data_IF_386658327832
#
_entry.id   IF_386658327832
#
_cell.length_a   1.000
_cell.length_b   1.000
_cell.length_c   1.000
_cell.angle_alpha   90.00
_cell.angle_beta   90.00
_cell.angle_gamma   90.00
#
_symmetry.space_group_name_H-M   'P 1'
#
loop_
_entity.id
_entity.type
_entity.pdbx_description
1 polymer ?
#
# COMPACT_ATOMS: atom_id res chain seq x y z
N UNK A 1 -12.72 -15.73 58.99
CA UNK A 1 -12.34 -16.65 57.04
C UNK A 1 -13.42 -17.48 57.26
N UNK A 2 -14.04 -17.68 55.85
CA UNK A 2 -15.23 -18.42 56.15
C UNK A 2 -15.37 -20.55 56.08
N UNK A 3 -15.69 -20.75 56.94
CA UNK A 3 -15.61 -22.23 57.14
C UNK A 3 -15.79 -23.40 55.95
N UNK A 4 -16.49 -22.42 54.65
CA UNK A 4 -16.55 -23.23 53.62
C UNK A 4 -14.85 -22.86 52.43
N UNK A 5 -14.44 -22.15 52.97
CA UNK A 5 -12.54 -22.31 52.03
C UNK A 5 -11.89 -23.48 52.99
N UNK A 6 -12.20 -23.76 54.14
CA UNK A 6 -11.37 -24.97 55.06
C UNK A 6 -12.20 -25.80 54.38
N UNK A 7 -12.92 -25.94 53.67
CA UNK A 7 -13.74 -27.34 53.27
C UNK A 7 -13.42 -27.88 52.04
N UNK A 8 -13.25 -26.37 51.39
CA UNK A 8 -13.09 -26.46 49.64
C UNK A 8 -11.19 -26.90 49.49
N UNK A 9 -10.25 -26.39 50.40
CA UNK A 9 -9.46 -26.52 50.85
C UNK A 9 -8.89 -28.17 50.67
N UNK A 10 -9.79 -28.54 51.99
CA UNK A 10 -9.08 -30.09 52.19
C UNK A 10 -10.07 -30.87 51.46
N UNK A 11 -11.63 -30.73 50.90
CA UNK A 11 -11.86 -31.44 49.27
C UNK A 11 -10.80 -31.77 48.18
N UNK A 12 -10.32 -30.43 47.75
CA UNK A 12 -9.52 -30.35 46.70
C UNK A 12 -7.95 -30.88 46.82
N UNK A 13 -6.98 -30.44 47.62
CA UNK A 13 -6.15 -30.42 47.94
C UNK A 13 -5.45 -31.87 48.82
N UNK A 14 -6.09 -31.96 49.77
CA UNK A 14 -5.99 -33.69 50.24
C UNK A 14 -6.69 -34.50 49.43
N UNK A 15 -7.87 -34.74 49.20
CA UNK A 15 -8.38 -35.83 48.52
C UNK A 15 -8.30 -35.77 47.03
N UNK A 16 -7.99 -34.96 46.43
CA UNK A 16 -8.16 -34.68 44.80
C UNK A 16 -7.41 -34.23 44.25
N UNK A 17 -6.17 -33.92 44.54
CA UNK A 17 -4.70 -33.35 44.09
C UNK A 17 -4.90 -33.14 42.56
N UNK A 18 -5.01 -34.59 42.20
CA UNK A 18 -4.80 -34.53 40.39
C UNK A 18 -6.08 -33.36 39.72
N UNK A 19 -7.25 -33.49 40.64
CA UNK A 19 -8.52 -33.03 39.93
C UNK A 19 -8.17 -31.12 40.06
N UNK A 20 -8.12 -30.94 41.44
CA UNK A 20 -7.34 -29.64 41.02
C UNK A 20 -6.09 -29.22 40.89
N UNK A 21 -5.04 -30.11 40.15
CA UNK A 21 -4.13 -29.48 39.18
C UNK A 21 -4.95 -29.33 38.14
N UNK A 22 -5.63 -30.34 37.44
CA UNK A 22 -6.18 -30.66 36.02
C UNK A 22 -7.06 -28.78 36.24
N UNK A 23 -8.15 -28.13 37.04
CA UNK A 23 -8.67 -27.22 37.56
C UNK A 23 -8.20 -26.24 36.87
N UNK A 24 -6.79 -26.19 38.04
CA UNK A 24 -5.86 -24.91 38.04
C UNK A 24 -5.45 -24.97 36.71
N UNK A 25 -5.07 -26.08 36.39
CA UNK A 25 -4.40 -26.37 34.45
C UNK A 25 -5.03 -25.54 33.37
N UNK A 26 -6.86 -26.17 33.32
CA UNK A 26 -7.96 -25.49 33.14
C UNK A 26 -7.72 -23.76 33.26
N UNK A 27 -7.79 -23.17 34.42
CA UNK A 27 -7.91 -21.82 34.58
C UNK A 27 -6.99 -21.40 34.11
N UNK A 28 -5.65 -21.84 34.29
CA UNK A 28 -4.34 -21.27 33.53
C UNK A 28 -4.48 -21.08 32.01
N UNK A 29 -4.73 -21.73 31.58
CA UNK A 29 -5.19 -22.08 29.76
C UNK A 29 -5.61 -20.92 29.77
N UNK A 30 -7.43 -21.19 30.34
CA UNK A 30 -8.34 -20.09 29.93
C UNK A 30 -7.95 -18.47 30.04
N UNK A 31 -7.31 -18.35 31.62
CA UNK A 31 -6.90 -17.07 31.66
C UNK A 31 -5.70 -16.52 30.35
N UNK A 32 -4.82 -17.50 29.88
CA UNK A 32 -3.97 -17.47 29.03
C UNK A 32 -4.99 -17.03 27.77
N UNK A 33 -5.51 -17.70 27.54
CA UNK A 33 -6.29 -17.45 26.06
C UNK A 33 -7.62 -16.57 26.21
N UNK A 34 -8.38 -16.00 27.07
CA UNK A 34 -9.36 -15.26 27.09
C UNK A 34 -8.88 -13.56 26.83
N UNK A 35 -7.58 -13.01 26.12
CA UNK A 35 -7.43 -12.01 25.39
C UNK A 35 -8.46 -12.02 23.89
N UNK A 36 -9.29 -10.72 23.70
CA UNK A 36 -9.41 -10.64 22.24
C UNK A 36 -9.09 -10.73 21.65
N UNK A 37 -9.37 -11.53 20.50
CA UNK A 37 -8.30 -11.60 19.08
C UNK A 37 -9.37 -11.16 17.76
N UNK A 38 -9.27 -9.84 17.21
CA UNK A 38 -7.78 -8.91 17.47
C UNK A 38 -7.82 -8.33 18.55
N UNK A 39 -6.99 -7.86 19.21
CA UNK A 39 -6.37 -7.15 19.88
C UNK A 39 -6.67 -5.60 20.01
N UNK A 40 -6.62 -5.36 18.68
CA UNK A 40 -7.12 -3.90 18.22
C UNK A 40 -7.93 -3.64 17.12
N UNK A 41 -9.16 -2.95 17.11
CA UNK A 41 -10.15 -3.57 16.15
C UNK A 41 -10.51 -1.77 15.24
N UNK A 42 -9.04 -1.19 15.59
CA UNK A 42 -8.98 -0.04 14.90
C UNK A 42 -8.83 0.20 13.39
N UNK A 43 -9.08 1.05 12.54
CA UNK A 43 -9.12 0.77 11.16
C UNK A 43 -7.69 1.53 10.76
N UNK A 44 -7.25 0.39 9.82
CA UNK A 44 -5.69 1.12 9.28
C UNK A 44 -5.62 1.62 8.20
N UNK A 45 -4.65 2.84 7.79
CA UNK A 45 -4.41 2.97 6.12
C UNK A 45 -4.31 2.23 5.34
N UNK A 46 -4.97 2.46 3.70
CA UNK A 46 -4.37 1.41 3.21
C UNK A 46 -3.08 2.02 2.06
N UNK A 47 -2.12 0.87 2.55
CA UNK A 47 -0.70 1.51 2.35
C UNK A 47 -0.38 0.68 0.96
N UNK A 48 0.16 1.25 -0.16
CA UNK A 48 0.39 0.45 -1.41
C UNK A 48 2.12 0.15 -1.63
N UNK A 49 2.41 -1.07 -1.68
CA UNK A 49 4.23 -0.89 -1.87
C UNK A 49 4.33 -1.42 -3.12
N UNK A 50 5.75 -1.27 -3.46
CA UNK A 50 6.22 -1.61 -5.13
C UNK A 50 6.85 -2.90 -5.02
N UNK A 51 7.07 -3.75 -5.58
CA UNK A 51 7.68 -4.72 -5.88
C UNK A 51 8.92 -5.13 -5.04
N UNK A 52 9.74 -3.98 -4.27
CA UNK A 52 10.68 -3.99 -3.60
C UNK A 52 10.22 -3.82 -2.33
N UNK A 53 8.78 -3.40 -1.57
CA UNK A 53 8.53 -3.36 -0.56
C UNK A 53 9.08 -1.45 -0.10
N UNK A 54 8.90 -1.11 -0.82
CA UNK A 54 8.80 0.87 -1.37
C UNK A 54 7.78 0.85 -1.30
N UNK A 55 7.23 2.20 -0.52
CA UNK A 55 5.61 3.06 -0.55
C UNK A 55 5.39 3.83 -1.60
N UNK A 56 4.68 3.42 -2.28
CA UNK A 56 3.93 4.06 -3.62
C UNK A 56 3.34 4.75 -3.08
N UNK A 57 2.17 4.66 -1.82
CA UNK A 57 1.24 5.55 -1.75
C UNK A 57 0.10 5.08 -0.52
N UNK A 58 -0.18 6.00 0.49
CA UNK A 58 -1.05 5.44 1.26
C UNK A 58 -2.41 6.52 1.05
N UNK A 59 -3.66 5.76 1.56
CA UNK A 59 -5.00 6.19 1.97
C UNK A 59 -5.22 6.43 3.42
N UNK A 60 -5.46 7.45 3.95
CA UNK A 60 -5.90 7.79 5.51
C UNK A 60 -7.17 6.71 5.75
N UNK A 61 -7.11 6.13 7.20
CA UNK A 61 -7.90 5.40 7.76
C UNK A 61 -8.82 6.04 7.98
N UNK A 62 -10.66 5.38 7.88
CA UNK A 62 -11.67 5.75 8.08
C UNK A 62 -12.05 6.91 9.25
N UNK A 63 -10.91 6.66 10.27
CA UNK A 63 -10.85 7.70 11.25
C UNK A 63 -10.63 8.63 10.97
N UNK A 64 -9.74 8.74 10.22
CA UNK A 64 -8.77 10.26 9.85
C UNK A 64 -7.27 10.15 10.19
N UNK A 65 -7.09 9.19 10.68
CA UNK A 65 -5.39 8.59 11.57
C UNK A 65 -4.75 7.77 10.52
N UNK A 66 -3.37 8.72 10.50
CA UNK A 66 -2.26 7.87 9.51
C UNK A 66 -1.99 6.90 10.71
N UNK A 67 -2.28 5.79 10.11
CA UNK A 67 -2.46 4.39 10.77
C UNK A 67 -2.27 3.13 10.05
N UNK A 68 -0.69 3.41 9.72
CA UNK A 68 -0.43 1.90 8.84
C UNK A 68 -0.61 0.62 9.58
N UNK A 69 -0.89 -0.02 8.64
CA UNK A 69 -1.13 -1.90 8.88
C UNK A 69 0.38 -2.23 9.80
N UNK A 70 -0.17 -3.30 10.57
CA UNK A 70 0.85 -3.76 11.64
C UNK A 70 2.09 -4.64 11.00
N UNK A 71 2.88 -3.64 11.68
CA UNK A 71 4.72 -4.34 11.20
C UNK A 71 4.97 -5.69 12.49
N UNK A 72 5.86 -6.60 11.74
CA UNK A 72 6.03 -7.92 12.15
C UNK A 72 7.51 -7.34 13.10
N UNK A 73 8.28 -6.49 12.68
CA UNK A 73 9.30 -6.16 13.72
C UNK A 73 9.65 -5.04 13.62
N UNK A 74 9.78 -3.88 14.45
CA UNK A 74 11.11 -3.04 15.17
C UNK A 74 12.30 -2.81 14.75
N UNK A 75 12.99 -1.65 14.34
CA UNK A 75 14.41 -1.59 13.94
C UNK A 75 15.19 -1.22 15.35
N UNK A 76 16.27 -2.18 15.36
CA UNK A 76 17.25 -2.25 16.75
C UNK A 76 17.41 -0.42 17.53
N UNK A 77 17.47 0.16 16.69
CA UNK A 77 17.88 1.70 17.62
C UNK A 77 16.57 2.15 17.96
N UNK A 78 15.25 1.94 17.60
CA UNK A 78 13.68 2.36 18.22
C UNK A 78 13.77 1.55 19.43
N UNK A 79 13.47 0.34 19.00
CA UNK A 79 13.95 -0.89 20.13
C UNK A 79 14.62 0.05 21.50
N UNK A 80 16.03 -0.58 21.10
CA UNK A 80 16.75 0.19 22.26
C UNK A 80 16.36 1.24 22.91
N UNK A 81 16.17 2.64 22.04
CA UNK A 81 15.42 4.24 22.16
C UNK A 81 13.97 3.39 23.26
N UNK A 82 13.47 3.10 22.77
CA UNK A 82 12.32 2.74 23.65
C UNK A 82 12.09 2.15 24.57
N UNK A 83 12.24 0.87 25.07
CA UNK A 83 12.73 0.37 25.97
C UNK A 83 13.86 0.76 27.00
N UNK A 84 14.96 1.87 26.59
CA UNK A 84 15.59 2.88 27.91
C UNK A 84 14.99 3.98 28.14
N UNK A 85 14.14 4.38 27.04
CA UNK A 85 13.43 5.32 27.66
C UNK A 85 11.86 5.14 28.51
N UNK A 86 11.30 4.13 27.62
CA UNK A 86 9.66 3.14 28.74
C UNK A 86 10.40 2.49 29.93
N UNK A 87 10.51 1.31 29.74
CA UNK A 87 10.63 0.15 30.19
C UNK A 87 12.32 -0.42 30.37
N UNK A 88 12.90 0.29 31.05
CA UNK A 88 14.49 -0.63 31.20
C UNK A 88 14.81 -1.97 31.16
N UNK A 89 13.47 -2.52 32.04
CA UNK A 89 13.95 -4.07 32.37
C UNK A 89 12.37 -4.67 31.33
N UNK A 90 12.03 -4.31 30.27
CA UNK A 90 11.08 -5.09 29.16
C UNK A 90 11.13 -6.15 29.25
N UNK A 91 12.46 -6.90 29.44
CA UNK A 91 12.84 -8.28 28.99
C UNK A 91 12.42 -9.32 30.21
N UNK A 92 12.80 -8.26 30.95
CA UNK A 92 13.05 -9.30 32.34
C UNK A 92 12.04 -9.21 32.90
N UNK A 93 10.64 -8.36 33.10
CA UNK A 93 9.58 -9.00 33.55
C UNK A 93 8.52 -9.25 32.66
N UNK A 94 7.13 -10.10 33.65
CA UNK A 94 6.11 -10.83 33.28
C UNK A 94 5.02 -9.35 32.67
N UNK A 95 5.53 -8.11 32.59
CA UNK A 95 4.41 -7.23 31.88
C UNK A 95 4.02 -6.75 32.89
N UNK A 96 4.44 -6.36 34.63
CA UNK A 96 4.38 -5.93 35.28
C UNK A 96 5.90 -5.66 36.14
N UNK A 97 6.51 -4.72 35.99
CA UNK A 97 7.59 -4.34 36.70
C UNK A 97 7.71 -4.09 38.46
N UNK A 98 7.75 -5.34 39.37
CA UNK A 98 7.63 -4.94 40.92
C UNK A 98 8.17 -3.92 41.10
N UNK A 99 9.58 -3.98 40.81
CA UNK A 99 10.66 -3.66 41.58
C UNK A 99 10.52 -1.85 40.78
N UNK A 100 10.46 -1.69 39.71
CA UNK A 100 9.85 0.08 38.90
C UNK A 100 9.03 0.40 39.81
N UNK A 101 7.79 -0.33 39.94
CA UNK A 101 6.64 -0.12 41.00
C UNK A 101 6.87 0.33 42.18
N UNK A 102 7.72 -0.13 42.51
CA UNK A 102 7.90 -0.28 43.99
C UNK A 102 9.16 1.51 43.96
N UNK A 103 9.98 1.21 42.69
CA UNK A 103 10.86 2.53 42.77
C UNK A 103 9.76 3.84 42.92
N UNK A 104 9.03 3.73 41.72
CA UNK A 104 8.19 4.73 41.69
C UNK A 104 7.02 5.35 42.84
N UNK A 105 6.58 4.45 43.35
CA UNK A 105 5.61 4.61 44.57
C UNK A 105 6.52 5.08 45.97
N UNK A 106 8.32 4.94 45.62
CA UNK A 106 8.93 5.50 47.34
C UNK A 106 9.01 7.25 46.38
N UNK A 107 9.47 7.28 45.24
CA UNK A 107 9.91 8.31 44.75
C UNK A 107 8.39 9.83 44.46
N UNK A 108 7.70 8.94 44.57
CA UNK A 108 5.84 9.70 44.70
C UNK A 108 5.40 9.97 45.96
N UNK A 109 5.92 8.91 46.93
CA UNK A 109 5.74 9.66 48.76
C UNK A 109 6.61 10.97 49.23
N UNK A 110 8.09 10.33 48.51
CA UNK A 110 9.18 11.63 48.85
C UNK A 110 8.89 12.83 48.44
N UNK A 111 8.08 12.92 47.23
CA UNK A 111 7.80 13.78 46.08
C UNK A 111 6.71 14.71 46.79
N UNK A 112 5.65 13.78 47.38
CA UNK A 112 4.68 14.44 47.80
C UNK A 112 3.58 14.65 46.85
N UNK A 113 4.13 14.58 44.83
CA UNK A 113 3.28 14.70 43.87
C UNK A 113 3.38 13.38 42.94
N UNK A 114 2.90 12.93 41.97
CA UNK A 114 3.24 11.81 40.72
C UNK A 114 4.39 12.78 40.16
N UNK A 115 5.43 11.98 40.22
CA UNK A 115 7.01 12.41 39.38
C UNK A 115 7.44 11.20 38.66
N UNK A 116 6.98 9.91 38.95
CA UNK A 116 7.38 8.82 37.89
C UNK A 116 6.17 7.66 37.97
N UNK A 117 5.91 7.57 36.70
CA UNK A 117 4.99 6.92 36.26
C UNK A 117 5.28 5.22 36.53
N UNK A 118 4.54 3.59 37.43
CA UNK A 118 4.98 2.69 37.27
C UNK A 118 4.43 1.62 36.45
N UNK A 119 3.93 2.25 34.94
CA UNK A 119 3.63 1.53 34.25
C UNK A 119 4.54 0.53 32.66
N UNK A 120 4.33 -0.17 32.42
CA UNK A 120 5.15 -1.11 31.28
C UNK A 120 5.05 -0.96 30.17
N UNK A 121 5.71 -1.17 29.11
CA UNK A 121 5.02 -1.18 27.84
C UNK A 121 4.22 -1.97 27.54
N UNK A 122 4.22 -3.15 28.03
CA UNK A 122 2.74 -4.15 28.24
C UNK A 122 1.02 -3.52 28.38
N UNK A 123 1.58 -3.12 30.30
CA UNK A 123 0.30 -2.21 30.14
C UNK A 123 0.02 -1.20 29.50
N UNK A 124 0.75 -0.60 28.62
CA UNK A 124 0.75 1.05 27.55
C UNK A 124 0.03 -0.01 26.45
N UNK A 125 0.53 -0.90 26.11
CA UNK A 125 -0.51 -1.52 25.07
C UNK A 125 -1.87 -1.97 25.24
N UNK A 126 -1.96 -2.45 26.42
CA UNK A 126 -3.19 -2.82 27.14
C UNK A 126 -4.62 -1.53 27.11
N UNK A 127 -3.58 -0.64 28.01
CA UNK A 127 -4.32 0.78 27.70
C UNK A 127 -4.88 1.47 26.66
N UNK A 128 -3.94 1.35 25.40
CA UNK A 128 -4.06 1.65 23.97
C UNK A 128 -5.35 0.45 23.16
N UNK A 129 -5.55 -0.56 23.30
CA UNK A 129 -5.97 -1.52 22.60
C UNK A 129 -7.55 -1.09 23.31
N UNK A 130 -7.73 -0.77 24.81
CA UNK A 130 -9.19 -0.73 25.22
C UNK A 130 -9.78 0.80 25.39
N UNK A 131 -8.58 1.66 24.14
CA UNK A 131 -9.45 3.12 23.30
C UNK A 131 -9.37 3.87 24.95
N UNK A 132 -7.63 3.86 25.53
CA UNK A 132 -7.08 4.84 26.85
C UNK A 132 -7.97 5.43 27.47
N UNK A 133 -8.81 4.39 28.25
CA UNK A 133 -9.24 4.89 29.51
C UNK A 133 -8.73 5.57 30.70
N UNK A 134 -9.85 6.61 31.34
CA UNK A 134 -9.04 7.91 32.29
C UNK A 134 -8.73 6.87 33.64
N UNK A 135 -7.54 7.45 34.42
CA UNK A 135 -6.04 7.18 34.80
C UNK A 135 -7.03 6.57 36.34
N UNK A 136 -7.55 5.76 36.54
CA UNK A 136 -7.90 5.29 37.89
C UNK A 136 -7.25 4.02 38.47
N UNK A 137 -6.68 3.92 39.92
CA UNK A 137 -6.08 2.66 39.93
C UNK A 137 -6.51 1.27 39.59
N UNK A 138 -8.24 1.49 39.57
CA UNK A 138 -9.04 0.73 38.75
C UNK A 138 -8.80 0.25 37.61
N UNK A 139 -8.58 0.62 36.85
CA UNK A 139 -8.45 0.80 35.20
C UNK A 139 -6.94 0.50 35.48
N UNK A 140 -5.88 0.84 36.24
CA UNK A 140 -4.58 0.23 35.97
C UNK A 140 -4.54 -1.24 36.56
N UNK A 141 -5.20 -1.99 37.62
CA UNK A 141 -5.51 -3.10 38.07
C UNK A 141 -5.76 -4.03 37.25
N UNK A 142 -6.79 -3.51 35.99
CA UNK A 142 -6.86 -4.49 34.62
C UNK A 142 -6.31 -4.14 33.57
N UNK A 143 -5.63 -3.23 33.74
CA UNK A 143 -3.96 -3.11 32.42
C UNK A 143 -2.82 -3.80 33.35
N UNK A 144 -2.96 -3.81 34.97
CA UNK A 144 -2.43 -5.05 35.18
C UNK A 144 -1.97 -6.57 34.94
N UNK A 145 -3.36 -6.96 35.16
CA UNK A 145 -4.24 -8.19 34.48
C UNK A 145 -4.16 -8.51 33.38
N UNK A 146 -4.50 -7.92 32.65
CA UNK A 146 -4.64 -8.36 30.78
C UNK A 146 -3.06 -8.28 30.32
N UNK A 147 -2.06 -7.32 31.24
CA UNK A 147 -0.66 -6.96 30.41
C UNK A 147 0.47 -8.42 30.88
N UNK A 148 0.07 -9.25 32.03
CA UNK A 148 0.29 -10.39 32.21
C UNK A 148 -0.21 -11.56 31.46
N UNK A 149 -1.39 -11.52 31.03
CA UNK A 149 -2.48 -11.87 29.88
C UNK A 149 -1.63 -12.22 28.63
N UNK A 150 -1.31 -11.03 27.94
CA UNK A 150 -0.62 -10.87 26.79
C UNK A 150 0.93 -11.28 26.72
N UNK A 151 1.79 -10.97 28.01
CA UNK A 151 3.47 -11.99 27.98
C UNK A 151 2.83 -13.51 28.19
N UNK A 152 1.79 -13.72 28.36
CA UNK A 152 1.45 -15.46 28.28
C UNK A 152 1.31 -16.00 27.11
N UNK A 153 0.54 -15.01 26.41
CA UNK A 153 0.21 -14.96 24.67
C UNK A 153 0.87 -14.53 23.77
N UNK A 154 1.78 -14.08 23.67
CA UNK A 154 2.90 -12.93 23.04
C UNK A 154 4.39 -13.12 23.35
N UNK A 155 5.37 -12.91 22.04
CA UNK A 155 7.05 -13.03 22.56
C UNK A 155 6.68 -11.48 22.86
N UNK A 156 7.44 -10.89 23.36
CA UNK A 156 8.35 -9.84 23.76
C UNK A 156 8.21 -8.66 22.22
N UNK A 157 8.90 -9.71 21.25
CA UNK A 157 9.10 -8.71 20.36
C UNK A 157 7.35 -8.18 19.70
N UNK A 158 6.51 -9.26 19.39
CA UNK A 158 5.23 -8.93 19.36
C UNK A 158 4.74 -7.73 19.89
N UNK A 159 4.99 -8.10 21.19
CA UNK A 159 4.35 -6.55 22.52
C UNK A 159 4.92 -5.38 21.96
N UNK A 160 6.36 -4.97 21.61
CA UNK A 160 7.05 -4.00 21.18
C UNK A 160 6.28 -3.60 19.25
N UNK A 161 6.34 -4.69 18.61
CA UNK A 161 5.36 -3.95 17.55
C UNK A 161 4.23 -3.88 17.43
N UNK A 162 3.28 -4.73 18.28
CA UNK A 162 2.01 -4.17 18.54
C UNK A 162 2.04 -2.28 19.42
N UNK A 163 3.04 -2.18 20.04
CA UNK A 163 3.03 -0.62 21.03
C UNK A 163 3.40 0.11 19.83
N UNK A 164 4.41 -0.38 18.68
CA UNK A 164 4.80 0.83 17.95
C UNK A 164 4.28 0.26 16.75
N UNK A 165 3.07 -0.40 16.28
CA UNK A 165 2.25 -0.10 15.91
C UNK A 165 0.82 0.92 15.62
N UNK A 166 0.25 1.20 17.39
CA UNK A 166 -0.65 2.02 17.86
C UNK A 166 0.21 2.71 18.18
N UNK A 167 0.87 3.59 18.76
CA UNK A 167 1.43 4.82 19.83
C UNK A 167 1.20 5.87 19.07
N UNK A 168 0.84 6.51 19.99
CA UNK A 168 0.50 8.02 19.08
C UNK A 168 1.56 8.77 18.94
N UNK A 169 2.40 9.46 17.73
CA UNK A 169 2.96 9.99 17.43
C UNK A 169 2.93 11.38 17.68
N UNK A 170 1.89 12.04 17.36
CA UNK A 170 0.90 13.34 17.67
C UNK A 170 -0.17 13.55 16.40
N UNK A 171 -0.62 14.86 16.34
CA UNK A 171 -1.36 15.09 15.34
C UNK A 171 -2.27 13.94 14.95
N UNK A 172 -2.41 13.31 14.02
CA UNK A 172 -3.08 12.44 13.42
C UNK A 172 -2.35 11.42 12.90
N UNK A 173 -1.05 11.46 13.39
CA UNK A 173 -0.54 10.00 13.25
C UNK A 173 0.01 9.26 14.14
N UNK A 174 -0.46 7.73 13.84
CA UNK A 174 -0.50 6.61 14.76
C UNK A 174 0.16 5.40 13.71
N UNK A 175 1.44 4.94 15.05
CA UNK A 175 2.47 3.88 15.05
C UNK A 175 3.86 4.52 14.25
N UNK A 176 4.66 3.98 14.38
CA UNK A 176 6.10 3.78 14.37
C UNK A 176 6.52 4.13 12.40
N UNK A 177 6.05 3.39 11.63
CA UNK A 177 6.09 3.66 10.30
C UNK A 177 5.45 4.81 9.57
N UNK A 178 4.06 4.79 10.07
CA UNK A 178 3.65 6.13 9.84
C UNK A 178 4.44 7.72 10.14
N UNK A 179 5.05 7.21 11.55
CA UNK A 179 5.57 8.40 11.93
C UNK A 179 7.12 8.98 11.67
N UNK A 180 7.41 7.64 10.71
CA UNK A 180 9.08 8.13 10.47
C UNK A 180 8.61 8.40 9.16
N UNK A 181 7.37 7.85 8.36
CA UNK A 181 7.55 8.89 6.64
C UNK A 181 6.58 10.10 6.86
N UNK A 182 6.03 10.31 7.98
CA UNK A 182 5.45 12.02 7.93
C UNK A 182 6.33 12.91 8.67
N UNK A 183 7.32 12.13 10.05
CA UNK A 183 8.35 13.09 10.33
C UNK A 183 10.16 13.43 9.41
N UNK A 184 10.05 12.12 8.95
CA UNK A 184 11.44 12.13 8.25
C UNK A 184 11.59 11.91 6.74
N UNK A 185 10.63 11.33 5.82
CA UNK A 185 9.70 11.10 4.79
C UNK A 185 11.09 9.97 4.16
N UNK A 186 11.19 8.71 5.47
CA UNK A 186 11.90 7.77 5.07
C UNK A 186 11.20 6.42 6.62
N UNK A 187 11.81 5.18 5.56
CA UNK A 187 11.22 4.39 6.37
C UNK A 187 12.02 3.94 7.72
N UNK A 188 11.15 3.11 8.95
CA UNK A 188 11.77 2.94 10.02
C UNK A 188 13.26 2.76 10.54
N UNK A 189 13.62 1.78 9.60
CA UNK A 189 14.96 0.99 9.19
C UNK A 189 16.40 1.96 8.82
N UNK A 190 15.67 3.28 8.70
CA UNK A 190 16.86 4.04 8.29
C UNK A 190 16.47 5.54 9.32
N UNK A 191 16.50 5.33 9.91
CA UNK A 191 16.15 6.25 11.06
C UNK A 191 17.74 6.20 11.99
N UNK A 192 17.91 7.78 12.06
CA UNK A 192 19.19 8.25 12.88
C UNK A 192 19.11 7.75 14.36
N UNK A 193 20.14 7.48 15.47
CA UNK A 193 20.10 7.65 16.78
C UNK A 193 18.90 9.00 17.27
N UNK A 194 19.34 9.84 16.50
CA UNK A 194 18.61 11.15 16.94
C UNK A 194 16.89 10.90 16.79
N UNK A 195 16.86 10.42 15.63
CA UNK A 195 15.44 10.55 15.38
C UNK A 195 14.74 9.39 15.89
N UNK A 196 15.23 8.64 15.63
CA UNK A 196 15.00 6.92 16.86
C UNK A 196 14.54 7.37 18.47
N UNK A 197 15.35 8.05 19.08
CA UNK A 197 15.03 8.47 20.32
C UNK A 197 13.92 9.61 20.36
N UNK A 198 13.78 10.40 19.16
CA UNK A 198 12.86 11.46 19.23
C UNK A 198 11.43 10.92 19.30
N UNK A 199 11.16 9.40 18.02
CA UNK A 199 10.25 9.02 18.22
C UNK A 199 9.71 7.78 19.23
N UNK A 200 11.08 7.91 20.60
CA UNK A 200 10.83 6.71 21.57
C UNK A 200 10.35 8.03 22.40
N UNK A 201 10.19 9.13 22.77
CA UNK A 201 9.77 9.76 23.75
C UNK A 201 8.47 10.89 23.29
N UNK A 202 8.16 10.57 22.04
CA UNK A 202 6.89 11.14 21.87
C UNK A 202 5.68 10.40 22.24
N UNK A 203 5.07 9.19 22.44
CA UNK A 203 4.29 8.74 22.55
C UNK A 203 3.79 9.01 24.25
N UNK A 204 4.65 8.97 25.37
CA UNK A 204 4.35 10.05 26.50
C UNK A 204 3.44 11.34 26.14
N UNK A 205 4.28 12.38 25.39
CA UNK A 205 3.68 13.50 25.21
C UNK A 205 3.57 13.88 23.47
N UNK A 206 2.79 13.64 23.15
CA UNK A 206 2.36 13.54 21.39
C UNK A 206 2.05 15.21 21.34
N UNK A 207 1.61 15.71 21.93
CA UNK A 207 1.52 17.47 21.79
C UNK A 207 2.77 17.82 21.54
N UNK A 208 4.08 17.17 21.70
CA UNK A 208 4.93 18.36 21.76
C UNK A 208 5.70 18.16 20.57
N UNK A 209 5.44 17.52 19.57
CA UNK A 209 5.87 17.56 17.98
C UNK A 209 5.21 18.90 17.59
N UNK A 210 3.98 19.53 17.61
CA UNK A 210 3.20 20.58 17.13
C UNK A 210 5.00 21.62 16.66
N UNK A 211 5.54 22.19 15.30
CA UNK A 211 5.76 23.24 15.14
C UNK A 211 5.52 24.28 16.19
N UNK A 212 6.63 24.96 16.36
CA UNK A 212 6.73 26.67 16.61
C UNK A 212 6.58 26.30 18.58
N UNK A 213 5.73 25.75 18.76
CA UNK A 213 5.00 24.95 20.31
C UNK A 213 6.38 24.14 20.66
N UNK A 214 6.84 24.11 22.50
CA UNK A 214 7.24 23.28 23.03
C UNK A 214 8.58 22.44 22.16
N UNK A 215 9.21 22.96 21.31
CA UNK A 215 10.27 22.45 20.53
C UNK A 215 11.42 22.47 21.56
N UNK A 216 11.39 23.10 22.36
CA UNK A 216 13.06 23.26 23.24
C UNK A 216 12.72 21.95 24.45
N UNK A 217 11.36 21.75 24.44
CA UNK A 217 11.07 20.60 25.49
C UNK A 217 11.29 19.22 25.04
N UNK A 218 11.04 19.28 23.75
CA UNK A 218 10.99 17.87 22.85
C UNK A 218 12.87 17.76 22.36
N UNK A 219 13.26 18.80 22.03
CA UNK A 219 14.66 18.65 22.25
C UNK A 219 15.49 18.04 23.63
N UNK A 220 15.23 18.67 24.12
CA UNK A 220 15.31 18.24 26.02
C UNK A 220 15.10 16.83 26.26
N UNK A 221 14.13 16.67 25.79
CA UNK A 221 13.80 15.06 26.15
C UNK A 221 14.96 13.93 25.12
N UNK A 222 14.28 14.26 23.95
CA UNK A 222 15.22 13.40 22.84
C UNK A 222 16.71 13.55 23.41
N UNK A 223 17.39 14.80 23.50
CA UNK A 223 18.99 14.88 24.43
C UNK A 223 19.43 13.92 25.55
N UNK A 224 18.04 13.94 26.53
CA UNK A 224 18.24 13.40 27.91
C UNK A 224 18.21 11.68 27.37
N UNK A 225 17.53 11.14 26.61
CA UNK A 225 17.18 9.94 26.28
C UNK A 225 18.73 9.91 25.64
N UNK A 226 19.09 10.26 24.59
CA UNK A 226 20.25 9.68 23.83
C UNK A 226 21.66 10.05 24.52
N UNK A 227 21.74 10.90 26.11
CA UNK A 227 23.22 11.19 27.02
C UNK A 227 22.36 9.38 27.66
N UNK A 228 21.55 8.95 28.40
CA UNK A 228 21.02 7.86 28.84
C UNK A 228 21.42 6.49 27.82
N UNK A 229 21.12 6.74 27.02
CA UNK A 229 21.53 5.31 25.74
C UNK A 229 23.43 5.91 25.66
N UNK A 230 24.05 6.54 25.51
CA UNK A 230 25.31 6.57 25.76
C UNK A 230 26.12 6.21 27.12
N UNK A 231 25.05 6.74 28.64
CA UNK A 231 25.49 6.10 30.12
C UNK A 231 25.28 4.89 30.17
N UNK A 232 24.30 3.66 29.21
CA UNK A 232 24.01 2.29 29.20
C UNK A 232 25.14 1.64 28.39
N UNK A 233 25.89 2.28 27.62
CA UNK A 233 26.97 1.52 26.26
C UNK A 233 26.15 1.46 25.30
N UNK A 234 24.89 1.95 24.84
CA UNK A 234 24.33 1.60 23.65
C UNK A 234 25.01 2.22 22.60
N UNK A 235 25.51 3.63 22.58
CA UNK A 235 26.52 4.30 21.77
C UNK A 235 27.43 5.15 22.35
N UNK A 236 28.43 4.99 21.79
CA UNK A 236 29.55 5.74 21.84
C UNK A 236 29.63 7.47 22.43
N UNK A 237 30.52 7.69 22.55
CA UNK A 237 30.53 9.69 22.63
C UNK A 237 30.27 10.24 21.90
N UNK A 238 31.01 9.92 20.36
CA UNK A 238 30.99 11.08 19.28
C UNK A 238 29.63 10.57 18.41
N UNK A 239 29.27 9.16 18.63
CA UNK A 239 27.55 8.72 17.96
C UNK A 239 26.64 9.99 18.80
N UNK A 240 26.69 9.80 20.38
CA UNK A 240 26.16 10.54 21.21
C UNK A 240 26.17 12.55 20.22
N UNK A 241 27.07 12.46 20.75
CA UNK A 241 27.49 14.35 20.31
C UNK A 241 26.56 14.21 18.71
N UNK A 242 27.10 13.74 17.93
CA UNK A 242 26.85 13.80 16.37
C UNK A 242 25.15 13.89 16.38
N UNK A 243 24.59 13.10 16.93
CA UNK A 243 22.83 12.76 17.26
C UNK A 243 22.43 13.84 18.09
N UNK A 244 23.43 14.75 18.93
CA UNK A 244 22.28 15.77 19.85
C UNK A 244 22.67 16.76 18.55
N UNK A 245 23.09 16.93 18.08
CA UNK A 245 23.32 18.24 17.05
C UNK A 245 22.51 17.93 15.58
N UNK A 246 21.91 16.71 15.22
CA UNK A 246 20.74 16.60 14.72
C UNK A 246 19.77 17.75 14.94
N UNK A 247 19.03 18.39 13.85
CA UNK A 247 17.32 19.27 14.11
C UNK A 247 16.36 18.29 14.05
N UNK A 248 15.31 18.84 15.16
CA UNK A 248 13.94 18.16 14.98
C UNK A 248 14.02 18.39 13.55
N UNK A 249 12.37 17.45 12.84
CA UNK A 249 12.11 17.90 12.35
C UNK A 249 10.90 18.79 12.19
N UNK A 250 10.53 19.46 10.89
CA UNK A 250 9.67 20.63 10.57
C UNK A 250 8.21 20.51 10.65
N UNK A 251 7.84 20.76 9.75
CA UNK A 251 6.07 20.73 8.96
C UNK A 251 6.32 18.90 8.78
N UNK A 252 5.15 17.99 9.10
CA UNK A 252 5.07 16.57 8.33
C UNK A 252 5.08 16.72 6.41
N UNK A 253 5.92 16.22 6.59
CA UNK A 253 6.15 15.70 5.05
C UNK A 253 4.91 15.14 4.65
N UNK A 254 4.93 15.51 3.12
CA UNK A 254 3.60 14.43 2.08
C UNK A 254 4.35 13.39 1.70
N UNK A 255 3.39 12.33 2.14
CA UNK A 255 3.86 10.80 2.01
C UNK A 255 3.82 10.89 0.50
N UNK A 256 4.86 9.61 -0.18
CA UNK A 256 4.88 9.34 -1.66
C UNK A 256 3.28 9.16 -2.49
N UNK A 257 3.49 9.98 -3.60
CA UNK A 257 2.16 9.50 -4.10
C UNK A 257 2.53 9.03 -5.68
N UNK A 258 3.35 8.42 -5.55
CA UNK A 258 3.61 7.90 -7.02
C UNK A 258 2.89 7.07 -8.09
N UNK A 259 1.62 6.20 -7.07
CA UNK A 259 1.13 5.76 -8.12
C UNK A 259 -0.98 5.47 -7.56
N UNK A 260 -1.41 7.13 -7.35
CA UNK A 260 -2.55 7.43 -6.94
C UNK A 260 -3.69 6.46 -7.35
N UNK A 261 -3.61 6.88 -8.89
CA UNK A 261 -4.87 6.01 -9.36
C UNK A 261 -5.03 4.63 -9.20
N UNK A 262 -4.00 4.01 -9.01
CA UNK A 262 -3.65 2.48 -8.54
C UNK A 262 -4.04 1.83 -6.95
N UNK A 263 -3.70 3.06 -6.19
CA UNK A 263 -4.40 2.84 -4.83
C UNK A 263 -5.54 3.41 -4.78
N UNK A 264 -5.80 4.48 -5.30
CA UNK A 264 -7.54 4.37 -5.66
C UNK A 264 -8.44 3.26 -6.04
N UNK A 265 -7.86 2.67 -7.13
CA UNK A 265 -8.51 1.39 -7.59
C UNK A 265 -8.43 0.21 -7.03
N UNK A 266 -7.32 0.42 -5.81
CA UNK A 266 -7.28 -1.02 -5.31
C UNK A 266 -7.92 -1.15 -4.16
N UNK A 267 -8.02 0.09 -3.85
CA UNK A 267 -9.14 0.49 -2.18
C UNK A 267 -11.04 0.14 -3.12
N UNK A 268 -11.13 0.69 -4.40
CA UNK A 268 -12.43 0.17 -4.70
C UNK A 268 -12.72 -1.09 -4.80
N UNK A 269 -11.97 -1.73 -5.31
CA UNK A 269 -11.74 -3.43 -5.76
C UNK A 269 -11.76 -3.94 -4.26
N UNK A 270 -10.87 -3.56 -3.39
CA UNK A 270 -11.28 -4.39 -1.86
C UNK A 270 -12.27 -4.05 -1.34
N UNK A 271 -12.86 -2.90 -1.15
CA UNK A 271 -14.53 -2.43 -0.46
C UNK A 271 -15.43 -3.19 -1.30
N UNK A 272 -15.29 -3.28 -2.60
CA UNK A 272 -16.36 -3.88 -3.60
C UNK A 272 -16.19 -5.31 -2.77
N UNK A 273 -15.21 -6.34 -2.66
CA UNK A 273 -15.08 -7.68 -2.13
C UNK A 273 -14.94 -7.75 -0.84
N UNK A 274 -15.52 -6.73 -0.14
CA UNK A 274 -15.55 -6.82 1.89
C UNK A 274 -14.30 -7.18 2.17
N UNK A 275 -12.89 -7.29 1.40
CA UNK A 275 -11.73 -7.19 1.98
C UNK A 275 -10.71 -6.28 2.94
N UNK A 276 -11.53 -5.04 3.20
CA UNK A 276 -11.43 -4.09 4.00
C UNK A 276 -10.02 -4.07 4.79
N UNK A 277 -10.11 -5.71 5.64
CA UNK A 277 -9.11 -6.03 6.58
C UNK A 277 -7.77 -5.99 5.86
N UNK A 278 -7.51 -6.00 4.55
CA UNK A 278 -6.31 -6.16 3.63
C UNK A 278 -5.71 -4.75 3.38
N UNK A 279 -5.16 -4.44 4.39
CA UNK A 279 -4.86 -2.87 4.06
C UNK A 279 -3.24 -2.80 3.94
N UNK A 280 -2.26 -3.77 3.80
CA UNK A 280 -0.77 -3.86 2.95
C UNK A 280 -1.17 -4.28 1.99
N UNK A 281 -0.78 -3.64 0.52
CA UNK A 281 -0.91 -3.93 -0.73
C UNK A 281 0.39 -3.74 -1.34
N UNK A 282 1.36 -5.31 -1.97
CA UNK A 282 2.48 -5.13 -2.13
C UNK A 282 1.94 -5.64 -3.86
N UNK A 283 2.25 -4.50 -4.83
CA UNK A 283 2.52 -4.50 -6.23
C UNK A 283 3.50 -4.85 -6.84
N UNK A 284 3.21 -5.65 -8.30
CA UNK A 284 4.42 -5.57 -9.42
C UNK A 284 5.10 -4.53 -9.51
N UNK A 285 4.49 -3.36 -9.42
CA UNK A 285 5.28 -1.94 -10.05
C UNK A 285 6.85 -2.28 -9.23
N UNK A 286 7.83 -1.16 -10.37
CA UNK A 286 9.29 -0.87 -10.01
C UNK A 286 9.25 0.72 -9.56
N UNK A 287 9.59 0.98 -8.64
CA UNK A 287 9.37 2.40 -8.12
C UNK A 287 10.44 3.54 -8.92
N UNK A 288 11.49 3.19 -9.50
CA UNK A 288 12.16 4.08 -10.25
C UNK A 288 11.44 3.93 -11.87
N UNK A 289 11.32 2.93 -12.16
CA UNK A 289 10.35 2.87 -13.32
C UNK A 289 9.35 3.44 -13.66
N UNK A 290 8.15 3.50 -12.09
CA UNK A 290 7.29 4.38 -11.54
C UNK A 290 7.50 6.10 -12.05
N UNK A 291 9.01 5.90 -11.44
CA UNK A 291 9.03 7.21 -11.32
C UNK A 291 9.56 8.00 -12.58
N UNK A 292 10.16 7.67 -13.46
CA UNK A 292 10.71 7.82 -14.50
C UNK A 292 9.20 8.01 -15.37
N UNK A 293 8.29 7.03 -15.38
CA UNK A 293 7.05 7.59 -16.35
C UNK A 293 6.56 8.55 -16.03
N UNK A 294 6.40 8.41 -14.80
CA UNK A 294 5.47 9.84 -13.88
C UNK A 294 6.11 11.24 -14.78
N UNK A 295 7.84 11.26 -14.56
CA UNK A 295 8.28 12.79 -15.31
C UNK A 295 8.29 12.52 -16.49
N UNK A 296 8.19 11.44 -17.32
CA UNK A 296 7.70 11.41 -18.98
C UNK A 296 6.66 11.82 -19.22
N UNK A 297 5.21 11.91 -18.36
CA UNK A 297 4.10 12.24 -18.50
C UNK A 297 4.18 13.64 -18.33
N UNK A 298 4.49 14.42 -16.99
CA UNK A 298 4.44 15.49 -16.83
C UNK A 298 5.33 16.53 -17.90
N UNK A 299 6.58 15.95 -18.15
CA UNK A 299 7.01 16.42 -19.04
C UNK A 299 6.50 16.60 -20.39
N UNK A 300 5.70 15.93 -20.99
CA UNK A 300 4.77 15.77 -21.94
C UNK A 300 3.39 16.74 -21.86
N UNK A 301 2.85 16.72 -20.61
CA UNK A 301 1.44 17.11 -20.41
C UNK A 301 1.35 18.52 -20.30
N UNK A 302 2.67 19.24 -20.09
CA UNK A 302 3.15 20.43 -19.96
C UNK A 302 3.35 21.10 -21.59
N UNK A 303 4.40 20.63 -22.10
CA UNK A 303 4.59 20.81 -23.30
C UNK A 303 2.40 20.87 -24.47
N UNK A 304 1.56 19.75 -24.17
CA UNK A 304 0.37 19.92 -25.13
C UNK A 304 -0.47 20.08 -23.92
N UNK A 305 -0.64 20.61 -22.65
CA UNK A 305 -1.48 21.57 -22.23
C UNK A 305 -1.86 22.63 -22.71
N UNK A 306 -0.65 23.53 -23.66
CA UNK A 306 -0.94 24.61 -24.57
C UNK A 306 -1.34 24.45 -25.75
N UNK A 307 -2.40 22.86 -26.04
CA UNK A 307 -3.17 22.50 -27.02
C UNK A 307 -4.37 22.13 -26.13
N UNK A 308 -4.42 22.30 -25.06
CA UNK A 308 -6.10 21.73 -24.23
C UNK A 308 -5.71 20.63 -23.52
N UNK A 309 -4.77 19.84 -24.10
CA UNK A 309 -4.47 18.36 -23.89
C UNK A 309 -3.98 18.66 -22.33
N UNK A 310 -4.75 18.16 -21.33
CA UNK A 310 -4.30 17.50 -20.08
C UNK A 310 -4.06 16.34 -19.79
N UNK A 311 -4.88 15.58 -20.10
CA UNK A 311 -4.54 14.16 -19.43
C UNK A 311 -3.84 13.06 -20.10
N UNK A 312 -2.78 12.82 -20.02
CA UNK A 312 -2.21 11.71 -20.17
C UNK A 312 -2.03 9.95 -19.39
N UNK A 313 -2.14 9.06 -20.18
CA UNK A 313 -1.94 7.83 -19.07
C UNK A 313 -0.99 6.93 -20.09
N UNK A 314 -0.41 6.06 -18.86
CA UNK A 314 0.51 4.81 -19.20
C UNK A 314 0.86 3.77 -18.81
N UNK A 315 1.02 2.67 -19.04
CA UNK A 315 1.12 1.67 -18.40
C UNK A 315 2.11 0.71 -19.27
N UNK A 316 2.85 0.23 -17.87
CA UNK A 316 4.11 -0.54 -18.49
C UNK A 316 3.92 -2.02 -18.29
N UNK A 317 3.82 -3.23 -18.80
CA UNK A 317 4.12 -4.56 -18.69
C UNK A 317 4.87 -5.40 -19.21
N UNK A 318 5.72 -6.25 -18.28
CA UNK A 318 6.42 -7.07 -18.87
C UNK A 318 5.83 -7.90 -19.55
N UNK A 319 6.34 -8.20 -21.28
CA UNK A 319 5.53 -9.30 -21.77
C UNK A 319 5.84 -10.89 -21.43
N UNK A 320 6.61 -11.00 -20.97
CA UNK A 320 7.13 -12.16 -20.28
C UNK A 320 5.58 -12.86 -19.25
N UNK A 321 6.29 -12.22 -18.26
CA UNK A 321 5.43 -12.72 -16.69
C UNK A 321 3.67 -11.84 -16.99
N UNK A 322 3.71 -11.20 -17.73
CA UNK A 322 2.22 -9.96 -17.78
C UNK A 322 2.15 -9.05 -16.39
N UNK A 323 3.10 -9.23 -15.94
CA UNK A 323 2.88 -8.36 -14.78
C UNK A 323 3.25 -6.41 -14.84
N UNK A 324 2.61 -5.58 -14.07
CA UNK A 324 2.58 -4.77 -14.63
C UNK A 324 3.75 -3.74 -13.97
N UNK A 325 4.96 -3.44 -14.73
CA UNK A 325 5.77 -2.47 -14.26
C UNK A 325 5.51 -1.03 -13.59
N UNK A 326 5.03 -0.36 -14.42
CA UNK A 326 4.58 1.45 -13.84
C UNK A 326 2.79 1.30 -14.42
N UNK A 327 2.29 2.42 -13.34
CA UNK A 327 1.14 2.53 -13.87
C UNK A 327 0.50 3.92 -13.66
N UNK A 328 0.27 4.76 -14.54
CA UNK A 328 0.01 6.18 -14.77
C UNK A 328 -1.43 6.12 -14.86
N UNK A 329 -2.61 6.35 -14.10
CA UNK A 329 -3.89 6.76 -14.41
C UNK A 329 -4.62 8.01 -14.97
N UNK A 330 -3.22 8.50 -15.07
CA UNK A 330 -3.28 10.27 -15.28
C UNK A 330 -2.39 11.00 -14.94
N UNK A 331 -2.23 12.12 -15.37
CA UNK A 331 -1.01 13.14 -14.95
C UNK A 331 -1.65 13.68 -13.52
N UNK A 332 -0.53 13.98 -12.71
CA UNK A 332 -0.90 14.45 -11.26
C UNK A 332 -0.37 15.44 -11.64
N UNK A 333 -1.09 16.98 -11.19
CA UNK A 333 -0.53 18.55 -11.29
C UNK A 333 -1.05 18.99 -12.76
N UNK A 334 -2.17 18.29 -13.89
CA UNK A 334 -3.11 18.91 -14.39
C UNK A 334 -4.02 19.58 -13.64
N UNK A 335 -4.44 19.84 -12.68
CA UNK A 335 -5.42 20.42 -11.92
C UNK A 335 -6.54 19.64 -11.51
N UNK A 336 -7.15 20.21 -10.84
CA UNK A 336 -8.45 19.48 -10.47
C UNK A 336 -9.44 19.62 -11.78
N UNK A 337 -9.62 20.95 -12.01
CA UNK A 337 -10.87 21.30 -12.80
C UNK A 337 -10.94 20.44 -14.63
N UNK A 338 -9.40 19.56 -14.78
CA UNK A 338 -9.26 18.74 -15.45
C UNK A 338 -8.99 17.50 -15.32
N UNK A 339 -9.56 16.92 -13.97
CA UNK A 339 -10.15 15.44 -13.89
C UNK A 339 -9.01 14.67 -13.29
N UNK A 340 -8.20 15.54 -12.72
CA UNK A 340 -6.45 14.69 -12.70
C UNK A 340 -6.30 13.58 -11.40
N UNK A 341 -7.61 13.54 -10.43
CA UNK A 341 -7.72 11.99 -10.11
C UNK A 341 -9.05 11.18 -10.52
N UNK A 342 -8.95 11.31 -12.00
CA UNK A 342 -9.98 10.45 -12.88
C UNK A 342 -8.61 9.40 -13.79
N UNK A 343 -8.88 8.33 -13.33
CA UNK A 343 -7.91 7.26 -13.70
C UNK A 343 -8.47 6.32 -15.35
N UNK A 344 -7.96 7.22 -16.09
CA UNK A 344 -8.61 7.01 -17.57
C UNK A 344 -7.71 5.78 -18.33
N UNK A 345 -6.97 4.76 -17.67
CA UNK A 345 -6.74 3.44 -18.16
C UNK A 345 -7.59 2.72 -18.82
N UNK A 346 -8.67 2.56 -17.63
CA UNK A 346 -9.95 2.07 -17.62
C UNK A 346 -11.16 2.79 -18.03
N UNK A 347 -10.85 3.67 -18.62
CA UNK A 347 -11.63 4.37 -19.39
C UNK A 347 -12.16 4.01 -20.55
N UNK A 348 -13.44 3.73 -21.63
CA UNK A 348 -13.34 3.25 -22.87
C UNK A 348 -12.86 4.59 -23.43
N UNK A 349 -12.14 4.56 -24.79
CA UNK A 349 -12.12 5.57 -25.97
C UNK A 349 -11.93 5.01 -27.59
N UNK A 350 -12.48 5.59 -28.22
CA UNK A 350 -12.23 5.23 -29.36
C UNK A 350 -11.21 4.74 -29.77
N UNK A 351 -10.88 3.16 -30.34
CA UNK A 351 -9.71 2.60 -30.79
C UNK A 351 -8.77 3.58 -31.86
N UNK A 352 -9.30 4.32 -32.49
CA UNK A 352 -8.62 4.70 -33.79
C UNK A 352 -7.78 3.74 -34.58
N UNK A 353 -7.35 3.61 -35.26
CA UNK A 353 -6.06 2.58 -35.86
C UNK A 353 -5.63 1.46 -35.60
N UNK A 354 -5.75 1.67 -33.66
CA UNK A 354 -4.99 0.07 -32.89
C UNK A 354 -5.44 -1.04 -33.23
N UNK A 355 -6.65 -1.57 -34.27
CA UNK A 355 -7.26 -2.89 -34.15
C UNK A 355 -6.86 -2.96 -35.64
N UNK A 356 -6.36 -2.28 -36.51
CA UNK A 356 -5.64 -2.61 -37.70
C UNK A 356 -4.69 -3.43 -37.60
N UNK A 357 -4.01 -4.21 -36.87
CA UNK A 357 -2.51 -4.96 -36.77
C UNK A 357 -3.06 -5.96 -36.31
N UNK A 358 -4.56 -6.41 -35.66
CA UNK A 358 -5.42 -7.27 -35.63
C UNK A 358 -5.47 -8.02 -36.55
N UNK A 359 -6.78 -7.28 -36.89
CA UNK A 359 -7.05 -7.47 -38.44
C UNK A 359 -6.37 -8.47 -39.81
N UNK A 360 -4.81 -7.49 -39.63
CA UNK A 360 -3.89 -7.89 -40.83
C UNK A 360 -3.30 -9.11 -39.88
N UNK A 361 -3.03 -9.54 -38.72
CA UNK A 361 -2.16 -10.70 -38.37
C UNK A 361 -3.43 -12.27 -38.29
N UNK A 362 -4.36 -11.95 -38.23
CA UNK A 362 -5.64 -12.88 -38.40
C UNK A 362 -5.98 -13.32 -39.50
N UNK A 363 -5.78 -12.58 -40.74
CA UNK A 363 -6.29 -12.75 -41.92
C UNK A 363 -4.41 -13.75 -42.34
N UNK A 364 -3.43 -13.13 -42.03
CA UNK A 364 -2.29 -13.54 -42.79
C UNK A 364 -2.38 -15.17 -41.60
N UNK A 365 -2.73 -15.28 -40.19
CA UNK A 365 -2.76 -15.93 -39.58
C UNK A 365 -3.63 -17.60 -40.80
N UNK A 366 -4.71 -17.22 -41.27
CA UNK A 366 -5.52 -17.63 -42.56
C UNK A 366 -5.18 -18.14 -43.61
N UNK A 367 -4.13 -17.37 -44.19
CA UNK A 367 -3.43 -17.33 -45.54
C UNK A 367 -4.44 -16.70 -46.34
N UNK A 368 -5.13 -15.63 -45.77
CA UNK A 368 -5.99 -14.65 -46.60
C UNK A 368 -5.71 -13.74 -47.33
N UNK A 369 -4.48 -13.26 -46.30
CA UNK A 369 -3.23 -12.32 -47.22
C UNK A 369 -1.80 -12.80 -47.04
N UNK A 370 -0.69 -12.40 -47.82
CA UNK A 370 0.18 -12.06 -47.90
C UNK A 370 0.78 -10.89 -47.86
N UNK A 371 2.14 -10.49 -47.11
CA UNK A 371 2.92 -9.40 -47.38
C UNK A 371 2.42 -8.26 -48.03
N UNK A 372 2.83 -9.14 -49.47
CA UNK A 372 2.72 -8.20 -50.83
C UNK A 372 1.50 -8.36 -51.48
N UNK A 373 0.60 -8.61 -51.31
CA UNK A 373 -0.99 -9.18 -51.73
C UNK A 373 -1.56 -8.19 -51.86
N UNK A 374 -1.95 -7.75 -52.91
CA UNK A 374 -2.50 -6.14 -53.60
C UNK A 374 -3.86 -6.07 -52.34
N UNK A 375 -3.82 -4.84 -52.39
CA UNK A 375 -5.60 -4.61 -51.56
C UNK A 375 -6.31 -2.91 -52.19
N UNK A 376 -7.05 -2.94 -52.53
CA UNK A 376 -7.72 -1.52 -53.37
C UNK A 376 -7.36 -0.43 -52.35
N UNK A 377 -6.85 0.54 -52.98
CA UNK A 377 -7.21 1.88 -52.14
C UNK A 377 -7.61 2.92 -53.23
N UNK A 378 -8.53 2.73 -53.41
CA UNK A 378 -9.67 3.59 -54.22
C UNK A 378 -11.17 3.84 -53.61
N UNK A 379 -11.76 5.35 -54.06
CA UNK A 379 -12.65 5.72 -53.81
C UNK A 379 -13.66 4.62 -53.58
N UNK A 380 -14.52 4.52 -52.30
CA UNK A 380 -15.42 3.06 -52.22
C UNK A 380 -16.83 3.44 -51.67
N UNK A 381 -18.00 3.02 -51.92
CA UNK A 381 -18.96 3.43 -51.35
C UNK A 381 -20.11 2.06 -50.45
N UNK A 382 -19.98 2.10 -49.33
CA UNK A 382 -20.50 0.81 -49.19
C UNK A 382 -21.78 1.20 -48.15
N UNK A 383 -23.02 0.88 -48.64
CA UNK A 383 -24.35 1.23 -48.18
C UNK A 383 -24.28 2.69 -47.26
N UNK A 384 -24.02 3.18 -47.92
CA UNK A 384 -24.05 5.01 -47.74
C UNK A 384 -22.71 5.32 -46.36
N UNK A 385 -21.86 4.42 -46.48
CA UNK A 385 -20.82 5.03 -45.96
C UNK A 385 -19.40 5.24 -46.60
N UNK A 386 -19.19 5.96 -46.69
CA UNK A 386 -18.14 6.14 -47.45
C UNK A 386 -16.11 6.62 -46.69
N UNK A 387 -15.61 5.29 -46.29
CA UNK A 387 -13.81 5.99 -45.89
C UNK A 387 -13.69 6.61 -47.05
N UNK A 388 -13.01 7.50 -46.33
CA UNK A 388 -11.41 8.29 -46.55
C UNK A 388 -10.43 8.33 -45.87
N UNK A 389 -9.75 8.40 -46.40
CA UNK A 389 -8.05 8.25 -45.85
C UNK A 389 -7.46 9.30 -44.76
N UNK A 390 -6.40 9.78 -44.24
CA UNK A 390 -6.58 11.29 -43.89
C UNK A 390 -5.83 11.91 -44.76
N UNK A 391 -4.82 11.47 -45.26
CA UNK A 391 -4.51 12.76 -46.62
C UNK A 391 -5.56 12.84 -47.71
N UNK A 392 -7.03 12.55 -47.55
CA UNK A 392 -8.02 12.87 -49.13
C UNK A 392 -7.34 12.11 -49.71
N UNK A 393 -6.48 11.09 -50.02
CA UNK A 393 -5.84 10.67 -51.64
C UNK A 393 -5.78 9.17 -51.05
N UNK A 394 -6.16 8.56 -52.73
CA UNK A 394 -5.98 7.14 -52.84
C UNK A 394 -4.69 6.54 -53.84
N UNK A 395 -3.81 5.71 -53.24
CA UNK A 395 -2.76 4.99 -53.68
C UNK A 395 -3.06 4.02 -54.71
N UNK A 396 -4.56 3.89 -55.27
CA UNK A 396 -4.81 3.01 -56.53
C UNK A 396 -4.69 1.51 -55.58
N UNK A 397 -3.67 0.47 -56.12
CA UNK A 397 -3.25 -1.02 -55.87
C UNK A 397 -2.04 -0.74 -54.63
N UNK A 398 -2.11 -0.80 -53.44
CA UNK A 398 -0.99 -1.09 -52.61
C UNK A 398 -0.89 -2.63 -52.14
N UNK A 399 0.30 -3.03 -51.55
CA UNK A 399 0.55 -3.90 -50.64
C UNK A 399 0.12 -3.84 -49.35
N UNK A 400 -0.33 -5.06 -48.86
CA UNK A 400 -1.34 -5.03 -47.61
C UNK A 400 -0.18 -4.81 -46.16
N UNK A 401 1.23 -5.05 -46.58
CA UNK A 401 1.91 -4.27 -45.88
C UNK A 401 2.35 -2.74 -45.65
N UNK A 402 1.99 -2.49 -46.89
CA UNK A 402 2.10 -0.57 -46.80
C UNK A 402 0.80 -0.29 -46.53
N UNK A 403 -0.08 -0.61 -46.45
CA UNK A 403 -1.74 -0.15 -46.29
C UNK A 403 -1.69 -0.46 -44.64
N UNK A 404 -0.74 -1.59 -43.91
CA UNK A 404 -0.89 -1.32 -42.59
C UNK A 404 0.18 0.07 -41.76
N UNK A 405 1.64 0.13 -42.52
CA UNK A 405 2.64 0.56 -42.04
C UNK A 405 2.09 2.69 -42.08
N UNK A 406 1.53 2.79 -43.64
CA UNK A 406 0.69 3.82 -43.85
C UNK A 406 -0.61 4.18 -42.87
N UNK A 407 -1.27 3.13 -42.45
CA UNK A 407 -2.66 2.69 -41.45
C UNK A 407 -3.90 3.96 -42.38
N UNK A 408 -3.34 3.05 -43.87
CA UNK A 408 -4.83 3.28 -44.72
C UNK A 408 -5.98 2.83 -44.50
N UNK A 409 -6.70 3.81 -44.34
CA UNK A 409 -8.30 3.50 -44.13
C UNK A 409 -9.19 2.99 -44.77
N UNK A 410 -9.14 3.02 -46.21
CA UNK A 410 -10.03 2.32 -46.89
C UNK A 410 -9.21 0.90 -47.34
N UNK A 411 -7.83 0.59 -47.32
CA UNK A 411 -7.95 -0.94 -47.25
C UNK A 411 -7.82 -1.37 -46.78
N UNK A 412 -8.12 -0.84 -45.10
CA UNK A 412 -8.17 -1.72 -43.67
C UNK A 412 -9.80 -2.00 -44.11
N UNK A 413 -10.80 -1.46 -44.86
CA UNK A 413 -11.92 -1.53 -44.73
C UNK A 413 -12.30 -2.44 -45.75
N UNK A 414 -11.77 -2.58 -46.78
CA UNK A 414 -11.90 -3.93 -47.73
C UNK A 414 -11.73 -4.92 -47.08
N UNK A 415 -10.43 -5.16 -46.52
CA UNK A 415 -9.78 -6.26 -45.76
C UNK A 415 -10.90 -7.01 -45.15
N UNK A 416 -11.40 -5.86 -43.73
CA UNK A 416 -12.55 -6.18 -43.25
C UNK A 416 -13.81 -6.86 -43.73
N UNK A 417 -14.06 -6.46 -44.86
CA UNK A 417 -15.70 -6.48 -46.10
C UNK A 417 -14.95 -8.12 -45.77
N UNK A 418 -14.13 -8.21 -46.89
CA UNK A 418 -13.38 -9.90 -46.98
C UNK A 418 -13.25 -10.99 -46.02
N UNK A 419 -12.77 -10.33 -45.27
CA UNK A 419 -12.56 -11.49 -43.56
C UNK A 419 -13.65 -11.59 -43.17
N UNK A 420 -14.64 -10.38 -43.04
CA UNK A 420 -16.20 -10.92 -42.28
C UNK A 420 -15.97 -9.82 -40.79
N UNK A 421 -17.11 -9.44 -40.78
CA UNK A 421 -17.56 -8.24 -39.65
C UNK A 421 -17.69 -9.35 -38.56
N UNK A 422 -18.55 -10.27 -38.18
CA UNK A 422 -18.93 -10.93 -37.62
C UNK A 422 -17.14 -11.77 -36.56
N UNK A 423 -17.24 -12.27 -37.64
CA UNK A 423 -15.72 -13.21 -37.46
C UNK A 423 -14.42 -12.34 -36.63
N UNK A 424 -14.11 -11.38 -37.46
CA UNK A 424 -13.38 -10.12 -36.53
C UNK A 424 -13.81 -9.93 -35.56
N UNK A 425 -15.17 -8.88 -35.32
CA UNK A 425 -15.45 -8.92 -33.50
C UNK A 425 -15.74 -10.07 -32.75
N UNK A 426 -16.20 -11.62 -33.45
CA UNK A 426 -15.42 -12.68 -32.42
C UNK A 426 -14.12 -12.77 -32.06
N UNK A 427 -12.95 -12.69 -32.85
CA UNK A 427 -11.72 -12.60 -32.57
C UNK A 427 -11.20 -11.55 -31.58
N UNK A 428 -11.54 -10.53 -31.82
CA UNK A 428 -11.54 -9.39 -30.92
C UNK A 428 -11.79 -9.39 -29.14
N UNK A 429 -13.53 -10.28 -28.97
CA UNK A 429 -13.72 -10.29 -28.07
C UNK A 429 -13.02 -11.43 -27.21
N UNK A 430 -12.25 -12.63 -28.12
CA UNK A 430 -11.80 -13.51 -27.58
C UNK A 430 -10.19 -12.91 -27.24
N UNK A 431 -9.47 -12.15 -28.01
CA UNK A 431 -8.31 -11.69 -27.47
C UNK A 431 -8.00 -10.59 -26.03
N UNK A 432 -9.94 -10.28 -25.40
CA UNK A 432 -9.96 -10.09 -24.28
C UNK A 432 -10.11 -8.34 -24.50
N UNK A 433 -10.62 -7.61 -25.37
CA UNK A 433 -11.03 -6.41 -25.96
C UNK A 433 -12.64 -6.78 -24.92
N UNK A 434 -12.44 -6.05 -24.17
CA UNK A 434 -13.77 -5.95 -22.58
C UNK A 434 -15.59 -5.29 -23.27
N UNK A 435 -14.75 -3.76 -23.69
CA UNK A 435 -15.54 -2.90 -24.07
C UNK A 435 -15.75 -3.19 -25.82
N UNK A 436 -15.63 -4.27 -26.08
CA UNK A 436 -16.57 -4.64 -27.73
C UNK A 436 -17.83 -5.48 -27.43
N UNK A 437 -18.69 -4.84 -27.26
CA UNK A 437 -19.73 -5.35 -26.28
C UNK A 437 -20.69 -5.04 -27.27
N UNK A 438 -21.54 -4.58 -27.87
CA UNK A 438 -22.55 -4.44 -28.89
C UNK A 438 -22.37 -5.70 -29.31
N UNK A 439 -23.89 -6.00 -30.75
CA UNK A 439 -23.46 -7.05 -31.88
C UNK A 439 -23.27 -6.25 -33.07
N UNK A 440 -21.97 -7.26 -34.03
CA UNK A 440 -21.33 -6.65 -34.80
C UNK A 440 -21.72 -5.62 -35.79
N UNK A 441 -23.34 -5.99 -35.85
CA UNK A 441 -23.59 -4.92 -37.13
C UNK A 441 -23.89 -3.23 -36.37
N UNK A 442 -23.79 -3.15 -35.01
CA UNK A 442 -23.77 -1.97 -33.85
C UNK A 442 -22.72 -1.33 -34.78
N UNK A 443 -21.18 -1.61 -34.93
CA UNK A 443 -20.14 -1.29 -34.88
C UNK A 443 -19.98 -1.16 -36.40
N UNK A 444 -20.28 -2.27 -37.36
CA UNK A 444 -20.38 -2.31 -39.01
C UNK A 444 -18.79 -2.34 -38.82
N UNK A 445 -18.74 -1.74 -40.32
CA UNK A 445 -17.06 -1.96 -40.65
C UNK A 445 -15.96 -0.60 -40.32
N UNK A 446 -16.85 0.38 -40.16
CA UNK A 446 -16.11 1.37 -38.56
C UNK A 446 -15.03 0.73 -37.81
N UNK A 447 -15.74 -0.14 -37.43
CA UNK A 447 -14.92 -1.56 -36.43
C UNK A 447 -13.50 -1.19 -35.86
N UNK A 448 -13.26 -1.58 -37.25
CA UNK A 448 -11.45 -1.45 -37.92
C UNK A 448 -10.92 -0.22 -37.59
N UNK A 449 -11.70 1.15 -37.66
CA UNK A 449 -11.00 2.11 -37.94
C UNK A 449 -11.17 3.02 -36.56
N UNK A 450 -11.88 2.50 -35.49
CA UNK A 450 -11.69 3.06 -34.16
C UNK A 450 -13.66 3.63 -34.11
N UNK A 451 -14.55 2.58 -34.79
CA UNK A 451 -15.95 3.15 -34.26
C UNK A 451 -16.54 2.16 -33.16
N UNK A 452 -14.85 0.67 -32.57
CA UNK A 452 -15.41 0.51 -31.22
C UNK A 452 -14.54 1.28 -30.14
N UNK A 453 -15.06 1.06 -28.90
CA UNK A 453 -14.29 1.10 -27.79
C UNK A 453 -13.12 0.65 -27.16
N UNK A 454 -11.84 0.97 -26.88
CA UNK A 454 -11.20 0.00 -25.91
C UNK A 454 -10.63 0.81 -24.70
N UNK A 455 -10.02 0.22 -23.62
CA UNK A 455 -9.68 0.58 -23.01
C UNK A 455 -7.83 0.41 -23.21
N UNK A 456 -7.43 1.32 -22.31
CA UNK A 456 -5.92 1.18 -22.33
C UNK A 456 -5.67 -0.02 -21.89
N UNK A 457 -5.80 -0.63 -21.06
CA UNK A 457 -5.71 -2.21 -20.33
C UNK A 457 -5.77 -2.84 -21.28
N UNK A 458 -6.95 -3.26 -21.95
CA UNK A 458 -7.24 -4.50 -23.04
C UNK A 458 -6.21 -4.05 -24.03
N UNK A 459 -6.29 -3.09 -24.36
CA UNK A 459 -5.02 -2.77 -25.90
C UNK A 459 -4.01 -3.18 -25.22
N UNK A 460 -3.33 -2.71 -24.26
CA UNK A 460 -1.92 -3.21 -24.03
C UNK A 460 -1.51 -4.52 -23.46
N UNK A 461 -2.80 -5.09 -22.85
CA UNK A 461 -3.13 -6.23 -22.73
C UNK A 461 -2.85 -7.64 -24.05
N UNK A 462 -3.41 -6.97 -25.20
CA UNK A 462 -3.24 -7.39 -26.61
C UNK A 462 -2.27 -7.95 -27.06
N UNK A 463 -1.48 -6.58 -26.88
CA UNK A 463 -0.14 -6.36 -27.55
C UNK A 463 0.38 -6.71 -26.77
N UNK A 464 0.36 -7.19 -25.72
CA UNK A 464 1.94 -8.20 -25.17
C UNK A 464 1.46 -9.35 -25.24
N UNK A 465 0.28 -10.00 -25.50
CA UNK A 465 0.32 -11.22 -25.96
C UNK A 465 0.44 -11.58 -27.26
N UNK A 466 0.35 -10.61 -28.11
CA UNK A 466 0.90 -11.08 -29.40
C UNK A 466 2.80 -11.16 -29.43
N UNK A 467 3.27 -9.77 -28.57
CA UNK A 467 4.59 -10.17 -28.57
C UNK A 467 5.22 -11.21 -27.80
N UNK A 468 4.55 -11.86 -26.91
CA UNK A 468 4.74 -12.79 -25.86
C UNK A 468 4.89 -14.32 -27.13
N UNK A 469 4.17 -14.47 -27.71
CA UNK A 469 3.78 -14.98 -29.34
C UNK A 469 4.81 -15.04 -29.93
N UNK A 470 5.36 -13.65 -29.92
CA UNK A 470 6.45 -14.00 -30.95
C UNK A 470 7.30 -14.41 -30.58
N UNK A 471 7.91 -14.19 -28.78
CA UNK A 471 9.19 -14.50 -28.33
C UNK A 471 9.50 -16.46 -28.07
N UNK A 472 8.00 -16.69 -27.87
CA UNK A 472 7.79 -18.21 -27.79
C UNK A 472 7.64 -18.86 -28.49
N UNK A 473 7.34 -18.50 -30.18
CA UNK A 473 7.18 -19.02 -31.12
C UNK A 473 8.43 -19.49 -32.04
N UNK A 474 9.42 -19.90 -31.80
CA UNK A 474 10.51 -20.60 -31.53
C UNK A 474 10.81 -21.56 -30.45
N UNK A 475 10.40 -21.63 -29.68
CA UNK A 475 10.78 -22.31 -28.32
C UNK A 475 9.10 -23.28 -28.41
N UNK A 476 8.16 -22.94 -28.83
CA UNK A 476 6.67 -23.74 -28.86
C UNK A 476 6.70 -24.35 -30.11
N UNK A 477 7.33 -23.45 -31.09
CA UNK A 477 6.53 -24.19 -32.63
C UNK A 477 7.89 -25.37 -32.34
N UNK A 478 8.03 -26.26 -31.58
CA UNK A 478 8.44 -27.43 -32.35
C UNK A 478 7.90 -28.30 -33.18
N UNK A 479 8.40 -27.77 -34.62
CA UNK A 479 7.74 -29.03 -35.58
C UNK A 479 7.34 -29.97 -35.03
#
# INVERSE_FOLDING_TARGET
MKQWLKRAYHFLVERHPRKALAVLGALLLWYAFCLPRPLFDSPSSMVLESRDGSLLGARIAADGQWRFPEIDSIPPKFETALTEFEDRRFYYHPGVDPIGLGRALLQNIRSGKVVSGGSTLTMQVIRMARGNPPRTLWQKAIETIMATRLELGSSKKEILALYASHAPFGGNVVGLEAASWRYFGKTPRLLSWAEAAMLAVLPNSPGLIHPGRNRQALLQKRNRLLRRLQEAGQIDALTCSLAMEEPLPEAPHPLPSLAPHLLNRAYQEFVATGKVEQTRIRTTLQENLQKQLSAILEFHQKRLSASEIHNLAAIVIDVESGEILAYAGNVIGAGADHGEQVDVIGAPRSTGSILKPFLYALMLQEGKILPRSLVPDIPMQLSGYRPENYYDDYDGAVTARRALIRSLNVPMVSLLQQYGLEKFHFNLRKLGFSTINHPPAYYGLPLVLGGAEGTLWDITNAYACMSRMLRHYTASDSR
#
